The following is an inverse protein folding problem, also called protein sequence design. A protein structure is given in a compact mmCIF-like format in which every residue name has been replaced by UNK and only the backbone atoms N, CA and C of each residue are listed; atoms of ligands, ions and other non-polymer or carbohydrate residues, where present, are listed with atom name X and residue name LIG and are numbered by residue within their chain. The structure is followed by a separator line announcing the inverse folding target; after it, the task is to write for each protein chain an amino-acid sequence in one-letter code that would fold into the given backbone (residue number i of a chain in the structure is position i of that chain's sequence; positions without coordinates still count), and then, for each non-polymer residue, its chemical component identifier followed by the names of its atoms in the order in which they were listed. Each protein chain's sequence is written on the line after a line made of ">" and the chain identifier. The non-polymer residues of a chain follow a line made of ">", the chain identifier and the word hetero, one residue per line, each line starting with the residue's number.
data_IF_851255867209
#
_entry.id   IF_851255867209
#
_cell.length_a   1.000
_cell.length_b   1.000
_cell.length_c   1.000
_cell.angle_alpha   90.00
_cell.angle_beta   90.00
_cell.angle_gamma   90.00
#
_symmetry.space_group_name_H-M   'P 1'
#
loop_
_entity.id
_entity.type
_entity.pdbx_description
1 polymer ?
#
# COMPACT_ATOMS: atom_id res chain seq x y z
N UNK A 1 -25.22 -14.67 -45.83
CA UNK A 1 -25.31 -15.27 -44.86
C UNK A 1 -24.06 -15.81 -43.46
N UNK A 2 -23.12 -16.23 -44.49
CA UNK A 2 -21.88 -16.52 -43.74
C UNK A 2 -20.95 -15.39 -43.27
N UNK A 3 -21.17 -14.49 -44.17
CA UNK A 3 -20.23 -12.97 -43.69
C UNK A 3 -20.72 -12.43 -42.23
N UNK A 4 -22.13 -12.21 -42.11
CA UNK A 4 -22.72 -11.78 -40.72
C UNK A 4 -22.91 -12.53 -39.73
N UNK A 5 -22.62 -14.09 -39.85
CA UNK A 5 -22.00 -14.80 -38.47
C UNK A 5 -20.99 -15.03 -38.45
N UNK A 6 -19.60 -14.94 -39.28
CA UNK A 6 -18.26 -14.73 -39.12
C UNK A 6 -17.76 -12.93 -38.30
N UNK A 7 -18.71 -12.20 -38.54
CA UNK A 7 -18.50 -10.61 -38.17
C UNK A 7 -19.28 -10.73 -36.84
N UNK A 8 -20.55 -11.36 -36.18
CA UNK A 8 -21.10 -11.87 -35.28
C UNK A 8 -20.10 -12.57 -34.24
N UNK A 9 -19.36 -13.19 -34.73
CA UNK A 9 -18.21 -14.24 -33.77
C UNK A 9 -17.18 -13.50 -33.27
N UNK A 10 -16.50 -12.93 -34.19
CA UNK A 10 -15.64 -12.10 -33.88
C UNK A 10 -15.87 -10.87 -32.98
N UNK A 11 -16.76 -10.28 -33.52
CA UNK A 11 -17.30 -9.47 -32.15
C UNK A 11 -17.99 -9.98 -31.16
N UNK A 12 -18.37 -10.92 -30.79
CA UNK A 12 -18.30 -11.59 -29.11
C UNK A 12 -17.17 -12.34 -29.12
N UNK A 13 -16.04 -12.36 -29.71
CA UNK A 13 -14.81 -12.56 -29.06
C UNK A 13 -14.25 -11.63 -28.71
N UNK A 14 -14.28 -10.38 -29.20
CA UNK A 14 -13.60 -8.85 -28.48
C UNK A 14 -14.39 -8.86 -27.18
N UNK A 15 -15.94 -8.97 -27.16
CA UNK A 15 -16.44 -8.91 -25.85
C UNK A 15 -15.95 -9.55 -24.75
N UNK A 16 -15.55 -10.74 -25.02
CA UNK A 16 -14.83 -11.66 -24.24
C UNK A 16 -14.01 -11.14 -23.76
N UNK A 17 -12.68 -11.02 -24.22
CA UNK A 17 -11.65 -10.66 -24.08
C UNK A 17 -11.67 -9.39 -23.49
N UNK A 18 -12.65 -8.15 -23.42
CA UNK A 18 -12.78 -6.76 -22.97
C UNK A 18 -13.25 -7.45 -21.56
N UNK A 19 -14.25 -8.72 -21.53
CA UNK A 19 -14.55 -9.09 -20.00
C UNK A 19 -13.73 -9.52 -19.23
N UNK A 20 -12.91 -10.04 -20.12
CA UNK A 20 -11.57 -10.97 -19.28
C UNK A 20 -10.54 -9.73 -18.78
N UNK A 21 -10.14 -8.40 -19.68
CA UNK A 21 -9.29 -7.36 -19.52
C UNK A 21 -9.83 -6.49 -18.34
N UNK A 22 -11.51 -6.52 -17.86
CA UNK A 22 -12.11 -5.71 -16.76
C UNK A 22 -11.59 -6.73 -15.35
N UNK A 23 -12.23 -7.89 -16.06
CA UNK A 23 -11.69 -8.69 -14.75
C UNK A 23 -10.21 -8.60 -13.78
N UNK A 24 -9.59 -8.91 -14.96
CA UNK A 24 -7.94 -8.37 -14.06
C UNK A 24 -7.64 -7.25 -13.68
N UNK A 25 -8.45 -6.03 -14.81
CA UNK A 25 -8.06 -4.81 -13.79
C UNK A 25 -8.53 -4.71 -12.57
N UNK A 26 -9.82 -5.20 -11.99
CA UNK A 26 -10.69 -5.17 -10.96
C UNK A 26 -9.75 -5.91 -10.28
N UNK A 27 -9.26 -7.00 -10.24
CA UNK A 27 -8.16 -7.84 -9.20
C UNK A 27 -7.24 -7.46 -8.99
N UNK A 28 -6.36 -6.54 -9.97
CA UNK A 28 -5.33 -5.62 -9.77
C UNK A 28 -5.56 -4.56 -8.65
N UNK A 29 -6.49 -3.76 -9.33
CA UNK A 29 -7.17 -2.81 -8.38
C UNK A 29 -7.70 -3.17 -7.13
N UNK A 30 -8.03 -4.27 -6.53
CA UNK A 30 -8.36 -5.17 -5.33
C UNK A 30 -7.04 -4.94 -4.47
N UNK A 31 -6.09 -5.80 -5.09
CA UNK A 31 -4.66 -5.74 -4.58
C UNK A 31 -3.79 -4.66 -4.40
N UNK A 32 -3.59 -3.84 -5.10
CA UNK A 32 -3.49 -2.47 -4.97
C UNK A 32 -4.26 -1.61 -3.59
N UNK A 33 -5.48 -1.56 -3.82
CA UNK A 33 -6.00 -1.25 -2.26
C UNK A 33 -5.43 -1.75 -1.40
N UNK A 34 -5.28 -3.15 -1.19
CA UNK A 34 -4.78 -3.93 -0.28
C UNK A 34 -3.61 -3.66 0.07
N UNK A 35 -3.12 -3.26 -0.74
CA UNK A 35 -1.63 -2.72 -0.45
C UNK A 35 -1.80 -1.15 0.17
N UNK A 36 -2.38 -0.68 -0.15
CA UNK A 36 -2.31 0.96 0.56
C UNK A 36 -2.95 0.87 1.66
N UNK A 37 -4.08 0.17 1.92
CA UNK A 37 -4.54 -0.04 3.15
C UNK A 37 -3.52 -0.90 4.44
N UNK A 38 -2.84 -1.92 3.86
CA UNK A 38 -1.74 -2.37 4.36
C UNK A 38 -0.47 -1.49 4.90
N UNK A 39 -0.22 -0.52 3.94
CA UNK A 39 1.03 0.20 4.26
C UNK A 39 -0.24 1.83 5.47
N UNK A 40 -1.05 1.96 5.04
CA UNK A 40 -1.73 3.02 5.93
C UNK A 40 -1.74 1.95 7.46
N UNK A 41 -1.75 1.17 7.56
CA UNK A 41 -2.25 0.43 8.97
C UNK A 41 -0.75 0.59 9.51
N UNK A 42 0.38 -0.33 8.39
CA UNK A 42 1.54 -0.02 9.29
C UNK A 42 2.61 1.43 9.62
N UNK A 43 2.17 2.48 8.66
CA UNK A 43 2.43 3.77 8.92
C UNK A 43 2.14 3.87 10.56
N UNK A 44 0.71 4.08 10.60
CA UNK A 44 0.36 4.23 11.94
C UNK A 44 0.41 3.72 12.86
N UNK A 45 0.75 2.47 12.57
CA UNK A 45 1.60 1.57 13.97
C UNK A 45 2.37 2.20 14.30
N UNK A 46 3.69 2.29 12.96
CA UNK A 46 4.87 2.85 13.25
C UNK A 46 4.82 4.15 13.89
N UNK A 47 3.95 5.05 13.42
CA UNK A 47 3.99 6.30 14.22
C UNK A 47 3.24 6.24 15.84
N UNK A 48 2.43 5.52 15.98
CA UNK A 48 2.24 4.97 17.58
C UNK A 48 3.46 4.93 18.56
N UNK A 49 4.35 3.59 17.23
CA UNK A 49 5.44 2.95 18.49
C UNK A 49 6.63 3.95 18.53
N UNK A 50 6.53 4.72 17.70
CA UNK A 50 7.82 6.20 17.82
C UNK A 50 7.65 7.21 18.19
N UNK A 51 6.33 7.42 18.33
CA UNK A 51 5.62 8.36 19.44
C UNK A 51 5.92 8.22 20.86
N UNK A 52 5.64 6.88 21.52
CA UNK A 52 5.57 6.39 22.95
C UNK A 52 7.21 6.29 22.77
N UNK A 53 8.22 5.58 22.06
CA UNK A 53 9.82 5.90 22.53
C UNK A 53 9.91 7.11 22.46
N UNK A 54 9.23 8.04 21.82
CA UNK A 54 10.14 9.42 22.06
C UNK A 54 9.77 9.82 23.50
N UNK A 55 8.32 10.14 23.77
CA UNK A 55 7.98 10.37 24.93
C UNK A 55 8.75 9.13 26.07
N UNK A 56 8.91 8.49 26.21
CA UNK A 56 9.56 7.26 26.98
C UNK A 56 11.18 8.12 27.22
N UNK A 57 11.86 7.92 25.90
CA UNK A 57 13.38 8.91 26.18
C UNK A 57 13.64 10.21 26.97
N UNK A 58 12.30 11.26 26.45
CA UNK A 58 12.15 12.17 27.25
C UNK A 58 12.05 12.46 28.74
N UNK A 59 10.76 11.04 29.08
CA UNK A 59 10.74 11.09 30.70
C UNK A 59 12.07 10.61 31.35
N UNK A 60 13.37 9.43 30.12
CA UNK A 60 13.91 9.18 30.86
C UNK A 60 15.37 10.10 31.10
N UNK A 61 15.44 10.94 29.96
CA UNK A 61 16.87 11.46 29.87
C UNK A 61 16.18 13.01 29.80
N UNK A 62 14.99 13.35 30.43
CA UNK A 62 14.61 14.84 30.32
C UNK A 62 15.08 16.07 29.43
N UNK A 63 15.31 14.78 27.55
CA UNK A 63 15.48 15.68 26.73
C UNK A 63 14.49 16.53 26.21
N UNK A 64 14.61 17.42 25.55
CA UNK A 64 13.68 17.94 24.58
C UNK A 64 13.06 16.80 23.50
N UNK A 65 11.83 17.53 22.67
CA UNK A 65 10.73 16.58 22.02
C UNK A 65 11.88 16.46 20.74
N UNK A 66 12.66 17.73 20.40
CA UNK A 66 13.27 17.26 19.14
C UNK A 66 14.26 16.94 18.84
N UNK A 67 14.83 16.51 20.06
CA UNK A 67 16.57 15.61 20.66
C UNK A 67 16.31 14.74 20.53
N UNK A 68 15.31 14.25 21.14
CA UNK A 68 14.63 12.89 21.91
C UNK A 68 14.14 12.01 19.97
N UNK A 69 13.50 12.39 19.51
CA UNK A 69 12.78 12.21 18.00
C UNK A 69 13.29 11.88 16.95
N UNK A 70 14.79 12.87 17.25
CA UNK A 70 15.44 12.35 16.36
C UNK A 70 16.28 11.25 16.33
N UNK A 71 16.98 11.03 17.62
CA UNK A 71 17.46 9.77 17.96
C UNK A 71 16.75 8.60 17.82
N UNK A 72 15.45 8.74 18.30
CA UNK A 72 14.43 7.32 17.88
C UNK A 72 13.97 7.30 16.52
N UNK A 73 14.23 8.47 15.84
CA UNK A 73 13.83 8.45 14.04
C UNK A 73 14.82 8.09 13.46
N UNK A 74 16.45 8.04 13.81
CA UNK A 74 17.26 7.51 13.75
C UNK A 74 17.77 5.77 14.01
N UNK A 75 17.32 5.46 14.86
CA UNK A 75 17.86 3.92 15.62
C UNK A 75 16.47 3.28 14.42
N UNK A 76 15.26 4.04 14.60
CA UNK A 76 14.18 2.95 13.51
C UNK A 76 14.80 3.11 12.36
N UNK A 77 15.46 4.16 12.01
CA UNK A 77 15.56 4.00 10.15
C UNK A 77 16.92 3.06 10.16
N UNK A 78 17.91 3.00 10.68
CA UNK A 78 18.52 2.00 10.89
C UNK A 78 18.10 0.68 11.01
N UNK A 79 17.15 0.37 12.06
CA UNK A 79 16.33 -1.18 11.91
C UNK A 79 15.61 -1.64 10.93
N UNK A 80 15.17 -0.10 10.10
CA UNK A 80 14.29 -0.99 9.11
C UNK A 80 14.88 -1.11 7.13
N UNK A 81 16.09 -0.27 7.64
CA UNK A 81 16.71 -0.42 6.09
C UNK A 81 18.52 -1.09 6.44
N UNK A 82 18.44 -1.30 7.46
CA UNK A 82 20.00 -1.99 7.48
C UNK A 82 19.74 -3.75 7.70
#
# INVERSE_FOLDING_TARGET
>A
MEALSEELQDNQYYVEVLDALIEENDLELKHRLQKADTYRIFINEQASLLMDKTIDHIRKNKSSFSIASSIILDEWNERMFS
#
